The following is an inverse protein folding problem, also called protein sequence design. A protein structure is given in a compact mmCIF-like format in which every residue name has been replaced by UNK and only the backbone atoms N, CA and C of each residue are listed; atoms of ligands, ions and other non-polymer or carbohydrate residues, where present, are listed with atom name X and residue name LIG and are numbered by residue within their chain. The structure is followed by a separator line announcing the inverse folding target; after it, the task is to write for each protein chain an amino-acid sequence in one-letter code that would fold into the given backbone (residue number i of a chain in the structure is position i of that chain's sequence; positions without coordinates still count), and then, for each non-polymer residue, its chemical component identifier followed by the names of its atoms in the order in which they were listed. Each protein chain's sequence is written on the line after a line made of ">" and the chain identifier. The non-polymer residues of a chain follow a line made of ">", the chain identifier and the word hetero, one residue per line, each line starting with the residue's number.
data_IF_456794904389
#
_entry.id   IF_456794904389
#
_cell.length_a   1.000
_cell.length_b   1.000
_cell.length_c   1.000
_cell.angle_alpha   90.00
_cell.angle_beta   90.00
_cell.angle_gamma   90.00
#
_symmetry.space_group_name_H-M   'P 1'
#
loop_
_entity.id
_entity.type
_entity.pdbx_description
1 polymer ?
#
# COMPACT_ATOMS: atom_id res chain seq x y z
N UNK A 1 -4.84 7.63 21.26
CA UNK A 1 -6.33 8.63 20.96
C UNK A 1 -6.02 9.41 19.68
N UNK A 2 -4.01 9.93 20.36
CA UNK A 2 -3.91 10.95 19.69
C UNK A 2 -2.68 10.26 17.91
N UNK A 3 -2.30 8.89 18.46
CA UNK A 3 -1.49 8.31 17.30
C UNK A 3 -2.33 8.36 15.97
N UNK A 4 -3.92 7.59 16.66
CA UNK A 4 -4.78 7.28 15.74
C UNK A 4 -5.31 8.36 15.13
N UNK A 5 -5.41 9.86 15.73
CA UNK A 5 -6.22 10.79 14.96
C UNK A 5 -4.86 11.26 13.67
N UNK A 6 -3.40 11.09 14.60
CA UNK A 6 -2.24 11.80 13.49
C UNK A 6 -2.31 10.76 12.05
N UNK A 7 -2.67 9.07 12.68
CA UNK A 7 -2.25 8.17 11.23
C UNK A 7 -3.63 9.06 10.36
N UNK A 8 -4.58 8.70 10.55
CA UNK A 8 -6.08 9.17 9.85
C UNK A 8 -5.96 10.00 9.18
N UNK A 9 -5.34 11.07 10.04
CA UNK A 9 -4.97 13.19 9.45
C UNK A 9 -4.43 12.90 8.34
N UNK A 10 -3.09 12.16 8.06
CA UNK A 10 -1.97 11.42 7.28
C UNK A 10 -2.57 11.06 6.17
N UNK A 11 -3.48 10.11 6.64
CA UNK A 11 -3.91 9.28 5.28
C UNK A 11 -5.00 10.33 4.55
N UNK A 12 -5.84 11.01 5.16
CA UNK A 12 -6.88 11.70 4.68
C UNK A 12 -5.95 12.70 3.64
N UNK A 13 -5.10 13.12 3.83
CA UNK A 13 -4.51 13.94 3.13
C UNK A 13 -4.23 13.69 1.73
N UNK A 14 -4.16 12.12 1.49
CA UNK A 14 -2.96 11.45 0.50
C UNK A 14 -4.26 10.79 -0.07
N UNK A 15 -5.39 10.44 0.13
CA UNK A 15 -6.81 10.00 -0.56
C UNK A 15 -7.46 10.93 -1.18
N UNK A 16 -7.53 10.99 -2.69
CA UNK A 16 -7.73 12.65 -3.25
C UNK A 16 -8.92 11.68 -4.58
N UNK A 17 -8.59 11.12 -5.01
CA UNK A 17 -9.42 10.85 -6.07
C UNK A 17 -9.81 9.34 -5.73
N UNK A 18 -11.38 8.68 -6.74
CA UNK A 18 -12.00 7.74 -6.55
C UNK A 18 -11.33 6.23 -6.61
N UNK A 19 -11.55 5.04 -5.78
CA UNK A 19 -10.52 3.81 -5.95
C UNK A 19 -11.33 2.76 -5.51
N UNK A 20 -11.27 1.78 -6.09
CA UNK A 20 -12.06 0.33 -6.22
C UNK A 20 -10.96 -0.41 -5.58
N UNK A 21 -11.18 -0.77 -4.28
CA UNK A 21 -10.75 -1.61 -3.55
C UNK A 21 -10.80 -2.94 -4.01
N UNK A 22 -11.60 -3.68 -4.44
CA UNK A 22 -12.12 -4.63 -5.07
C UNK A 22 -11.40 -5.07 -6.34
N UNK A 23 -11.05 -3.98 -7.20
CA UNK A 23 -10.43 -4.51 -8.12
C UNK A 23 -9.06 -4.66 -8.22
N UNK A 24 -8.69 -3.22 -7.04
CA UNK A 24 -7.27 -3.22 -6.68
C UNK A 24 -6.44 -4.46 -5.98
N UNK A 25 -7.67 -5.42 -4.65
CA UNK A 25 -7.05 -6.59 -4.30
C UNK A 25 -7.32 -7.70 -5.09
N UNK A 26 -7.60 -7.62 -6.35
CA UNK A 26 -7.61 -8.50 -7.31
C UNK A 26 -6.50 -8.73 -7.71
N UNK A 27 -6.11 -7.62 -8.25
CA UNK A 27 -5.02 -7.18 -8.80
C UNK A 27 -3.63 -7.49 -8.03
N UNK A 28 -3.53 -7.44 -6.54
CA UNK A 28 -2.64 -7.48 -5.58
C UNK A 28 -2.40 -9.46 -4.83
N UNK A 29 -3.97 -10.07 -5.57
CA UNK A 29 -3.57 -11.31 -5.44
C UNK A 29 -3.95 -11.82 -6.68
N UNK A 30 -3.19 -11.69 -7.69
CA UNK A 30 -2.85 -12.00 -8.91
C UNK A 30 -1.42 -12.85 -8.83
N UNK A 31 -0.79 -12.69 -7.58
CA UNK A 31 0.43 -13.48 -7.51
C UNK A 31 0.08 -14.13 -5.84
N UNK A 32 -0.61 -14.84 -5.35
CA UNK A 32 -0.84 -15.35 -4.28
C UNK A 32 0.53 -15.31 -3.24
N UNK A 33 1.36 -15.98 -3.74
CA UNK A 33 2.55 -16.07 -2.95
C UNK A 33 3.24 -15.22 -2.74
N UNK A 34 3.45 -14.17 -3.08
CA UNK A 34 3.83 -13.06 -3.13
C UNK A 34 2.93 -12.07 -1.74
N UNK A 35 1.90 -11.74 -2.18
CA UNK A 35 1.19 -11.26 -1.24
C UNK A 35 1.03 -11.85 -0.26
N UNK A 36 1.29 -13.24 0.63
CA UNK A 36 1.23 -14.01 1.31
C UNK A 36 2.17 -13.37 1.97
N UNK A 37 3.75 -13.32 1.29
CA UNK A 37 5.11 -13.15 2.03
C UNK A 37 4.69 -11.74 2.63
N UNK A 38 4.37 -10.94 2.23
CA UNK A 38 3.91 -9.51 2.81
C UNK A 38 3.09 -9.16 4.20
N UNK A 39 2.65 -10.50 4.65
CA UNK A 39 2.51 -10.90 5.96
C UNK A 39 1.50 -9.76 6.73
N UNK A 40 0.08 -9.63 5.16
CA UNK A 40 -0.82 -8.77 5.72
C UNK A 40 -1.99 -8.78 6.83
N UNK A 41 -1.97 -8.29 8.03
CA UNK A 41 -2.91 -8.25 9.42
C UNK A 41 -4.09 -8.08 8.41
N UNK A 42 -4.07 -6.83 8.08
CA UNK A 42 -5.28 -6.20 8.13
C UNK A 42 -5.73 -5.14 6.78
N UNK A 43 -6.54 -5.10 6.46
CA UNK A 43 -7.46 -4.21 5.24
C UNK A 43 -8.43 -3.35 5.63
N UNK A 44 -8.29 -1.89 5.40
CA UNK A 44 -9.26 -0.93 5.31
C UNK A 44 -9.37 -0.45 4.18
N UNK A 45 -10.46 -0.20 3.90
CA UNK A 45 -10.68 0.99 2.31
C UNK A 45 -10.75 2.36 3.14
N UNK A 46 -10.41 3.18 2.33
CA UNK A 46 -10.58 4.37 2.78
C UNK A 46 -11.19 5.20 2.34
N UNK A 47 -12.47 5.24 2.88
CA UNK A 47 -14.08 5.50 1.82
C UNK A 47 -14.16 5.77 0.85
N UNK A 48 -13.54 4.38 0.18
CA UNK A 48 -13.77 4.33 -1.85
C UNK A 48 -12.58 5.30 -1.99
N UNK A 49 -11.41 5.72 -1.29
CA UNK A 49 -10.24 6.84 -2.23
C UNK A 49 -8.96 5.93 -1.56
N UNK A 50 -9.41 4.82 -1.56
CA UNK A 50 -7.37 4.24 -1.43
C UNK A 50 -7.60 3.12 -0.52
N UNK A 51 -6.67 2.04 -0.36
CA UNK A 51 -6.62 0.89 0.20
C UNK A 51 -5.20 0.51 1.02
N UNK A 52 -5.83 0.35 2.68
CA UNK A 52 -4.95 0.43 3.54
C UNK A 52 -4.62 -0.87 3.99
N UNK A 53 -3.37 -1.18 3.55
CA UNK A 53 -3.03 -2.35 4.48
C UNK A 53 -1.75 -2.37 5.45
N UNK A 54 -2.32 -3.29 6.75
CA UNK A 54 -0.63 -3.32 7.92
C UNK A 54 -0.01 -4.51 7.50
N UNK A 55 0.84 -4.60 7.11
CA UNK A 55 2.00 -5.47 6.45
C UNK A 55 2.94 -5.93 7.61
N UNK A 56 3.75 -7.18 7.36
CA UNK A 56 4.30 -7.80 8.41
C UNK A 56 6.21 -7.72 7.56
N UNK A 57 6.02 -7.43 6.61
CA UNK A 57 7.58 -7.48 5.61
C UNK A 57 8.76 -7.58 6.40
N UNK A 58 9.46 -8.16 5.32
CA UNK A 58 11.20 -7.56 5.49
C UNK A 58 11.33 -6.45 6.06
N UNK A 59 11.27 -5.34 5.04
CA UNK A 59 11.80 -3.90 4.98
C UNK A 59 10.76 -3.55 5.82
N UNK A 60 9.83 -3.59 5.84
CA UNK A 60 8.17 -3.05 6.46
C UNK A 60 7.57 -3.39 6.95
N UNK A 61 7.24 -3.19 8.11
CA UNK A 61 5.99 -3.93 8.92
C UNK A 61 5.00 -3.03 10.23
N UNK A 62 4.58 -2.05 9.42
CA UNK A 62 3.17 -1.07 9.44
C UNK A 62 2.53 -0.65 8.37
N UNK A 63 2.31 0.31 7.76
CA UNK A 63 1.18 0.53 7.09
C UNK A 63 1.55 0.86 5.69
N UNK A 64 1.17 0.38 4.69
CA UNK A 64 1.07 0.67 2.62
C UNK A 64 -0.55 0.99 2.96
N UNK A 65 -0.48 2.49 2.21
CA UNK A 65 -1.30 3.22 1.50
C UNK A 65 -1.27 3.32 0.20
N UNK A 66 -2.27 2.27 -0.73
CA UNK A 66 -2.52 2.68 -2.39
C UNK A 66 -4.05 4.06 -2.77
N UNK A 67 -3.08 4.14 -3.31
CA UNK A 67 -4.70 5.33 -4.04
C UNK A 67 -4.50 5.69 -5.42
N UNK A 68 -5.50 6.23 -5.92
CA UNK A 68 -5.42 6.73 -7.60
C UNK A 68 -5.30 8.08 -7.76
N UNK A 69 -4.68 8.38 -9.02
CA UNK A 69 -4.50 9.94 -9.57
C UNK A 69 -5.51 10.10 -10.60
N UNK A 70 -5.60 11.48 -10.53
CA UNK A 70 -6.61 11.54 -11.83
C UNK A 70 -6.12 11.21 -13.25
N UNK A 71 -4.75 10.74 -13.18
CA UNK A 71 -4.12 10.04 -14.39
C UNK A 71 -4.34 8.53 -14.25
N UNK A 72 -5.48 7.81 -13.48
CA UNK A 72 -5.63 7.08 -13.46
C UNK A 72 -4.40 5.76 -13.42
N UNK A 73 -3.14 6.34 -12.94
CA UNK A 73 -2.32 5.49 -12.60
C UNK A 73 -2.50 5.76 -10.39
N UNK A 74 -1.87 4.25 -9.85
CA UNK A 74 -1.58 3.88 -8.86
C UNK A 74 -0.61 5.14 -8.30
N UNK A 75 -0.57 5.48 -6.58
CA UNK A 75 0.21 5.94 -5.75
C UNK A 75 0.15 4.74 -4.84
N UNK A 76 1.33 4.59 -4.26
CA UNK A 76 1.85 3.85 -3.19
C UNK A 76 2.61 4.78 -1.98
N UNK A 77 2.41 4.48 -0.72
CA UNK A 77 3.42 5.16 0.59
C UNK A 77 2.99 4.45 1.05
N UNK A 78 4.24 4.75 1.43
CA UNK A 78 4.95 3.57 3.17
C UNK A 78 4.89 4.69 4.38
N UNK A 79 4.22 3.62 4.72
CA UNK A 79 3.22 4.96 6.03
C UNK A 79 3.61 4.37 7.64
N UNK A 80 4.21 4.83 8.18
CA UNK A 80 4.54 4.54 9.55
C UNK A 80 3.10 3.97 10.57
N UNK A 81 3.35 3.87 11.65
CA UNK A 81 2.19 3.44 12.91
C UNK A 81 1.27 5.12 12.93
N UNK A 82 2.42 6.15 12.77
CA UNK A 82 1.99 7.49 13.29
C UNK A 82 1.48 8.37 11.72
N UNK A 83 1.39 7.75 10.82
CA UNK A 83 1.13 8.68 9.70
C UNK A 83 2.42 9.01 9.17
N UNK A 84 3.30 9.69 9.59
CA UNK A 84 4.99 9.93 8.96
C UNK A 84 4.71 8.66 7.24
N UNK A 85 4.81 9.46 6.34
CA UNK A 85 5.16 8.73 4.87
C UNK A 85 6.62 8.53 4.75
N UNK A 86 7.02 7.56 4.85
CA UNK A 86 8.57 7.38 4.07
C UNK A 86 9.15 6.95 3.08
N UNK A 87 8.28 6.72 2.47
CA UNK A 87 8.71 7.03 0.88
C UNK A 87 7.01 6.87 0.15
N UNK A 88 7.41 7.23 -1.05
CA UNK A 88 5.98 7.38 -2.00
C UNK A 88 6.58 6.86 -3.49
N UNK A 89 5.71 6.47 -3.87
CA UNK A 89 5.94 5.93 -5.47
C UNK A 89 4.36 6.53 -6.51
N UNK A 90 5.12 7.11 -7.43
CA UNK A 90 3.80 8.07 -7.88
C UNK A 90 4.20 7.34 -9.51
N UNK A 91 2.58 7.22 -10.65
CA UNK A 91 2.51 6.92 -11.72
C UNK A 91 3.15 5.51 -12.23
N UNK A 92 2.56 4.23 -10.88
CA UNK A 92 2.48 3.44 -10.83
C UNK A 92 1.39 2.38 -11.91
N UNK A 93 1.61 1.70 -12.77
CA UNK A 93 0.86 1.08 -13.90
C UNK A 93 0.48 -0.52 -13.13
N UNK A 94 -0.54 -0.65 -13.19
CA UNK A 94 -1.72 -1.68 -12.59
C UNK A 94 -0.53 -3.00 -12.61
N UNK A 95 0.07 -3.59 -13.85
CA UNK A 95 1.25 -4.26 -14.00
C UNK A 95 2.25 -4.15 -12.98
N UNK A 96 2.77 -3.38 -12.70
CA UNK A 96 3.93 -2.83 -12.20
C UNK A 96 3.70 -2.80 -10.14
N UNK A 97 2.51 -2.89 -9.83
CA UNK A 97 1.78 -2.49 -8.63
C UNK A 97 2.44 -3.89 -7.48
N UNK A 98 2.19 -4.68 -8.15
CA UNK A 98 2.46 -5.75 -7.12
C UNK A 98 4.04 -5.55 -7.07
N UNK A 99 4.75 -5.40 -7.83
CA UNK A 99 6.83 -5.38 -7.63
C UNK A 99 6.99 -4.54 -6.75
N UNK A 100 6.23 -2.77 -7.25
CA UNK A 100 6.83 -1.78 -6.54
C UNK A 100 5.88 -2.01 -4.74
N UNK A 101 5.43 -2.66 -4.50
CA UNK A 101 5.07 -2.92 -3.05
C UNK A 101 6.21 -4.18 -2.48
N UNK A 102 6.29 -5.35 -3.17
CA UNK A 102 7.31 -6.19 -3.04
C UNK A 102 8.39 -5.69 -2.92
N UNK A 103 9.27 -5.20 -3.85
CA UNK A 103 10.67 -4.20 -3.79
C UNK A 103 10.76 -3.19 -2.72
N UNK A 104 9.46 -2.71 -2.24
CA UNK A 104 9.71 -1.69 -0.88
C UNK A 104 9.88 -2.37 0.18
N UNK A 105 8.64 -3.58 0.54
CA UNK A 105 8.33 -4.16 1.63
C UNK A 105 8.96 -5.32 2.06
N UNK A 106 9.17 -6.20 0.87
CA UNK A 106 9.78 -7.50 0.97
C UNK A 106 11.06 -8.18 1.03
N UNK A 107 11.08 -7.75 -0.74
CA UNK A 107 11.74 -8.11 -1.50
C UNK A 107 13.37 -7.85 -1.22
N UNK A 108 14.53 -8.82 -1.31
CA UNK A 108 15.97 -8.89 -1.16
C UNK A 108 16.83 -9.77 -2.59
N UNK A 109 17.50 -8.92 -2.24
CA UNK A 109 18.60 -9.92 -3.36
C UNK A 109 18.77 -11.16 -3.22
N UNK A 110 18.75 -11.72 -1.88
CA UNK A 110 19.10 -13.07 -2.30
C UNK A 110 17.86 -14.07 -2.63
N UNK A 111 16.62 -13.39 -2.98
CA UNK A 111 15.40 -13.88 -3.43
C UNK A 111 15.88 -14.18 -5.02
N UNK A 112 16.68 -15.24 -5.23
CA UNK A 112 17.10 -15.91 -6.79
C UNK A 112 15.73 -16.88 -7.66
N UNK A 113 15.07 -15.92 -8.11
CA UNK A 113 14.03 -16.70 -9.37
C UNK A 113 14.39 -17.20 -10.45
#
# INVERSE_FOLDING_TARGET
>A
MEQKLMLKESVMKLVKDEFNTNETLTILRSNPSIFMSWGVETLFDVNGKGLMMKVNGHHHKEWVLITLGWDDYYRVHIITKFGEVLDSYEGVCFDELVRTIDDSIEWVDEYEF
#
